data_IF_835801443820
#
_entry.id   IF_835801443820
#
_cell.length_a   1.000
_cell.length_b   1.000
_cell.length_c   1.000
_cell.angle_alpha   90.00
_cell.angle_beta   90.00
_cell.angle_gamma   90.00
#
_symmetry.space_group_name_H-M   'P 1'
#
loop_
_entity.id
_entity.type
_entity.pdbx_description
1 polymer ?
#
# COMPACT_ATOMS: atom_id res chain seq x y z
N UNK A 1 -34.51 -19.37 -3.24
CA UNK A 1 -33.74 -19.65 -2.26
C UNK A 1 -32.48 -20.78 -2.90
N UNK A 2 -31.58 -20.68 -3.60
CA UNK A 2 -30.46 -21.16 -4.44
C UNK A 2 -29.89 -20.57 -5.56
N UNK A 3 -29.75 -18.70 -5.38
CA UNK A 3 -29.10 -18.33 -6.27
C UNK A 3 -27.84 -17.68 -5.69
N UNK A 4 -26.48 -17.89 -4.55
CA UNK A 4 -25.58 -17.93 -3.67
C UNK A 4 -24.33 -18.87 -4.19
N UNK A 5 -24.70 -19.89 -4.89
CA UNK A 5 -23.52 -21.29 -5.34
C UNK A 5 -22.64 -20.78 -6.28
N UNK A 6 -23.46 -20.10 -7.42
CA UNK A 6 -22.99 -19.97 -8.83
C UNK A 6 -21.98 -18.66 -8.54
N UNK A 7 -21.93 -17.97 -8.17
CA UNK A 7 -20.95 -16.83 -7.63
C UNK A 7 -19.80 -17.01 -7.11
N UNK A 8 -20.13 -18.26 -5.95
CA UNK A 8 -18.79 -18.14 -5.36
C UNK A 8 -18.03 -18.95 -5.65
N UNK A 9 -18.66 -20.14 -7.03
CA UNK A 9 -17.79 -20.73 -7.63
C UNK A 9 -17.34 -20.33 -8.72
N UNK A 10 -17.71 -19.06 -9.44
CA UNK A 10 -16.78 -18.44 -10.27
C UNK A 10 -16.06 -17.72 -9.76
N UNK A 11 -16.45 -17.01 -8.70
CA UNK A 11 -15.22 -16.48 -7.73
C UNK A 11 -14.11 -17.14 -7.29
N UNK A 12 -14.34 -17.90 -6.23
CA UNK A 12 -13.02 -19.27 -5.88
C UNK A 12 -12.17 -19.29 -7.57
N UNK A 13 -12.99 -19.89 -8.45
CA UNK A 13 -12.31 -19.75 -9.77
C UNK A 13 -11.11 -19.37 -10.56
N UNK A 14 -11.65 -17.67 -10.07
CA UNK A 14 -11.19 -16.55 -10.90
C UNK A 14 -9.50 -16.57 -9.49
N UNK A 15 -10.36 -16.39 -8.48
CA UNK A 15 -9.08 -16.70 -7.64
C UNK A 15 -7.90 -17.66 -7.11
N UNK A 16 -8.19 -19.01 -8.02
CA UNK A 16 -7.34 -19.79 -8.07
C UNK A 16 -6.65 -19.50 -9.42
N UNK A 17 -7.24 -19.01 -10.35
CA UNK A 17 -6.16 -18.42 -11.58
C UNK A 17 -5.77 -17.71 -11.34
N UNK A 18 -5.71 -16.54 -10.64
CA UNK A 18 -4.95 -15.85 -9.83
C UNK A 18 -3.83 -15.99 -9.00
N UNK A 19 -3.87 -17.26 -8.38
CA UNK A 19 -3.22 -17.58 -7.23
C UNK A 19 -2.18 -18.82 -8.39
N UNK A 20 -2.29 -19.05 -9.36
CA UNK A 20 -1.43 -19.56 -10.32
C UNK A 20 -0.52 -19.08 -10.88
N UNK A 21 -1.01 -17.69 -11.59
CA UNK A 21 -0.40 -16.60 -12.27
C UNK A 21 0.61 -16.07 -11.76
N UNK A 22 0.59 -16.10 -9.82
CA UNK A 22 1.19 -15.01 -9.00
C UNK A 22 1.55 -15.19 -7.75
N UNK A 23 1.56 -16.94 -7.93
CA UNK A 23 2.40 -18.08 -6.92
C UNK A 23 2.11 -17.57 -5.44
N UNK A 24 0.70 -17.21 -5.30
CA UNK A 24 0.17 -16.94 -3.87
C UNK A 24 0.22 -18.27 -2.96
N UNK A 25 0.34 -18.11 -1.71
CA UNK A 25 0.07 -19.00 -0.63
C UNK A 25 -1.16 -18.89 -0.52
N UNK A 26 -1.72 -20.16 0.25
CA UNK A 26 -3.18 -20.49 0.35
C UNK A 26 -3.96 -19.12 1.61
N UNK A 27 -3.04 -19.06 2.32
CA UNK A 27 -3.47 -17.99 3.75
C UNK A 27 -3.30 -16.87 3.26
N UNK A 28 -3.05 -16.54 2.01
CA UNK A 28 -3.07 -14.82 1.33
C UNK A 28 -4.53 -14.82 0.89
N UNK A 29 -4.55 -15.77 0.06
CA UNK A 29 -5.93 -15.69 -0.94
C UNK A 29 -7.32 -16.02 -0.16
N UNK A 30 -7.08 -16.53 1.24
CA UNK A 30 -8.32 -16.12 2.23
C UNK A 30 -8.33 -14.74 2.64
N UNK A 31 -7.53 -14.08 2.97
CA UNK A 31 -7.49 -12.99 3.17
C UNK A 31 -7.76 -11.71 1.86
N UNK A 32 -7.13 -11.86 0.88
CA UNK A 32 -7.64 -11.23 -0.50
C UNK A 32 -9.44 -11.22 -1.10
N UNK A 33 -9.86 -12.51 -0.68
CA UNK A 33 -11.25 -12.59 -0.69
C UNK A 33 -11.84 -11.79 -0.15
N UNK A 34 -11.63 -11.61 1.29
CA UNK A 34 -12.54 -11.11 2.21
C UNK A 34 -12.22 -9.60 1.68
N UNK A 35 -11.54 -8.71 0.75
CA UNK A 35 -11.64 -7.32 0.00
C UNK A 35 -12.65 -7.27 -0.58
N UNK A 36 -13.57 -6.40 -0.30
CA UNK A 36 -15.07 -5.81 -1.58
C UNK A 36 -14.04 -4.94 -2.08
N UNK A 37 -13.09 -4.24 -2.01
CA UNK A 37 -12.10 -3.63 -3.30
C UNK A 37 -10.98 -3.93 -3.96
N UNK A 38 -11.61 -4.12 -5.21
CA UNK A 38 -11.03 -4.88 -6.24
C UNK A 38 -9.56 -4.42 -6.33
N UNK A 39 -9.46 -2.71 -6.87
CA UNK A 39 -8.40 -1.99 -6.61
C UNK A 39 -6.78 -2.42 -5.67
N UNK A 40 -7.79 -2.63 -4.47
CA UNK A 40 -6.69 -3.01 -3.32
C UNK A 40 -6.06 -4.26 -3.57
N UNK A 41 -7.22 -5.24 -4.05
CA UNK A 41 -6.70 -6.73 -4.54
C UNK A 41 -5.69 -6.85 -5.29
N UNK A 42 -5.51 -5.77 -6.35
CA UNK A 42 -4.87 -5.84 -7.47
C UNK A 42 -3.77 -5.12 -7.19
N UNK A 43 -3.74 -3.95 -6.43
CA UNK A 43 -2.62 -3.62 -5.79
C UNK A 43 -1.78 -4.58 -5.15
N UNK A 44 -2.46 -5.70 -4.36
CA UNK A 44 -1.51 -5.97 -3.23
C UNK A 44 -1.01 -7.43 -4.15
N UNK A 45 -1.29 -8.06 -5.48
CA UNK A 45 -0.96 -8.55 -6.45
C UNK A 45 0.41 -8.20 -6.79
N UNK A 46 0.07 -7.11 -7.43
CA UNK A 46 1.06 -6.12 -8.21
C UNK A 46 2.81 -6.07 -7.04
N UNK A 47 2.29 -5.74 -6.14
CA UNK A 47 3.26 -5.51 -5.09
C UNK A 47 4.23 -7.00 -4.66
N UNK A 48 3.48 -8.32 -4.59
CA UNK A 48 4.27 -9.39 -4.35
C UNK A 48 4.68 -9.91 -5.75
N UNK A 49 3.76 -9.78 -6.87
CA UNK A 49 4.79 -9.62 -8.15
C UNK A 49 6.05 -8.88 -8.24
N UNK A 50 6.08 -7.49 -8.10
CA UNK A 50 6.94 -7.21 -8.29
C UNK A 50 8.44 -7.56 -6.74
N UNK A 51 7.95 -7.46 -5.82
CA UNK A 51 9.04 -8.29 -4.57
C UNK A 51 9.66 -9.33 -5.36
N UNK A 52 8.81 -10.31 -5.86
CA UNK A 52 9.24 -11.37 -6.46
C UNK A 52 10.50 -11.24 -7.62
N UNK A 53 10.02 -10.42 -8.07
CA UNK A 53 10.99 -10.42 -9.29
C UNK A 53 11.98 -9.50 -9.19
N UNK A 54 11.66 -8.82 -8.49
CA UNK A 54 13.52 -7.51 -7.92
C UNK A 54 13.94 -8.04 -6.80
N UNK A 55 13.58 -9.56 -5.81
CA UNK A 55 13.85 -9.73 -4.78
C UNK A 55 13.70 -8.55 -3.25
N UNK A 56 12.77 -7.77 -3.52
CA UNK A 56 12.57 -6.52 -2.97
C UNK A 56 11.61 -6.55 -1.43
N UNK A 57 12.30 -7.19 -0.61
CA UNK A 57 11.56 -7.53 0.79
C UNK A 57 10.04 -6.15 1.35
N UNK A 58 10.73 -5.58 0.72
CA UNK A 58 9.98 -4.18 1.11
C UNK A 58 8.30 -4.60 0.59
N UNK A 59 8.00 -4.14 -0.37
CA UNK A 59 6.87 -4.69 -1.09
C UNK A 59 5.94 -5.96 -0.74
N UNK A 60 7.13 -6.98 -0.19
CA UNK A 60 6.47 -7.94 0.31
C UNK A 60 5.78 -7.75 1.57
N UNK A 61 6.47 -6.86 2.48
CA UNK A 61 5.93 -6.12 3.50
C UNK A 61 4.77 -5.41 3.45
N UNK A 62 4.78 -4.24 2.41
CA UNK A 62 3.65 -3.64 2.23
C UNK A 62 2.35 -4.48 1.90
N UNK A 63 2.62 -5.32 0.97
CA UNK A 63 1.35 -6.54 0.32
C UNK A 63 0.95 -7.10 1.86
N UNK A 64 1.52 -7.24 2.40
CA UNK A 64 1.04 -8.47 3.75
C UNK A 64 0.49 -7.33 4.60
N UNK A 65 0.92 -5.93 4.94
CA UNK A 65 0.07 -4.74 5.65
C UNK A 65 -1.27 -4.78 5.09
N UNK A 66 -1.47 -4.59 3.55
CA UNK A 66 -2.35 -4.46 3.06
C UNK A 66 -3.10 -5.71 2.84
N UNK A 67 -3.13 -6.29 3.43
CA UNK A 67 -3.76 -7.68 3.73
C UNK A 67 -4.25 -7.77 4.58
N UNK A 68 -3.97 -7.14 5.47
CA UNK A 68 -4.73 -7.18 6.93
C UNK A 68 -6.32 -6.10 6.73
N UNK A 69 -7.11 -6.58 7.92
CA UNK A 69 -8.46 -5.11 7.37
C UNK A 69 -8.52 -3.88 7.52
N UNK A 70 -8.89 -3.28 6.32
CA UNK A 70 -8.14 -1.93 6.39
C UNK A 70 -8.75 -0.94 8.00
N UNK A 71 -9.17 -1.62 8.88
CA UNK A 71 -9.30 -0.50 10.17
C UNK A 71 -8.04 -0.90 10.71
N UNK A 72 -6.62 -1.67 10.24
CA UNK A 72 -5.82 -2.33 10.69
C UNK A 72 -4.31 -1.31 9.80
N UNK A 73 -5.12 -0.59 8.80
CA UNK A 73 -3.90 0.07 8.27
C UNK A 73 -3.67 1.21 8.84
N UNK A 74 -2.21 1.85 8.29
CA UNK A 74 -1.47 3.12 9.17
C UNK A 74 -2.32 4.15 8.78
N UNK A 75 -2.65 5.09 10.08
CA UNK A 75 -3.32 6.55 9.64
C UNK A 75 -2.30 7.24 10.33
N UNK A 76 -1.33 7.91 9.79
CA UNK A 76 -0.28 8.65 10.03
C UNK A 76 -0.10 10.50 9.66
N UNK A 77 -0.24 11.13 11.25
CA UNK A 77 -0.37 12.64 10.94
C UNK A 77 0.96 12.96 10.44
N UNK A 78 0.94 14.62 9.96
CA UNK A 78 1.84 15.35 9.76
C UNK A 78 2.36 15.48 10.69
N UNK A 79 2.29 15.93 11.91
CA UNK A 79 3.60 15.97 13.03
C UNK A 79 4.17 15.06 13.27
N UNK A 80 3.85 13.70 12.96
CA UNK A 80 4.52 12.55 13.22
C UNK A 80 5.36 11.88 12.52
N UNK A 81 4.85 12.88 10.77
CA UNK A 81 6.22 12.60 10.23
C UNK A 81 7.10 13.44 10.69
N UNK A 82 6.94 14.90 10.55
CA UNK A 82 8.26 15.91 10.77
C UNK A 82 9.11 15.63 11.96
N UNK A 83 8.39 14.93 13.27
CA UNK A 83 9.28 14.64 14.52
C UNK A 83 10.02 13.14 14.16
N UNK A 84 10.03 12.83 13.09
CA UNK A 84 10.43 11.75 13.08
C UNK A 84 11.79 11.53 11.68
N UNK A 85 11.56 11.98 10.75
CA UNK A 85 11.87 12.43 9.53
C UNK A 85 13.19 13.67 9.42
N UNK A 86 14.01 13.46 8.24
CA UNK A 86 14.55 14.19 7.95
C UNK A 86 14.09 15.22 6.29
N UNK A 87 15.08 15.88 6.18
CA UNK A 87 15.07 16.40 4.98
C UNK A 87 15.25 15.43 3.69
N UNK A 88 14.38 15.39 2.67
CA UNK A 88 14.94 14.88 1.55
C UNK A 88 14.37 13.00 1.88
N UNK A 89 13.60 12.69 3.18
CA UNK A 89 13.46 11.29 3.55
C UNK A 89 12.32 10.78 2.54
N UNK A 90 12.78 9.53 2.38
CA UNK A 90 11.32 8.74 1.49
C UNK A 90 10.56 7.84 2.28
N UNK A 91 9.50 8.21 2.34
CA UNK A 91 8.38 7.22 3.54
C UNK A 91 7.31 6.77 2.46
N UNK A 92 7.38 5.38 3.34
CA UNK A 92 6.33 4.08 2.91
C UNK A 92 5.57 4.28 3.69
N UNK A 93 4.12 4.46 3.78
CA UNK A 93 2.92 4.25 4.70
C UNK A 93 1.98 3.41 3.96
N UNK A 94 1.68 2.43 4.55
CA UNK A 94 0.67 1.17 4.20
C UNK A 94 -0.63 1.86 4.42
N UNK A 95 -1.22 2.53 4.38
CA UNK A 95 -2.28 3.14 4.70
C UNK A 95 -2.73 4.87 4.21
N UNK A 96 -3.14 5.44 5.21
CA UNK A 96 -4.11 6.79 5.01
C UNK A 96 -2.69 7.93 5.73
N UNK A 97 -2.45 9.07 4.89
CA UNK A 97 -1.75 10.28 5.73
C UNK A 97 -2.94 11.09 5.99
N UNK A 98 -2.77 12.37 7.09
CA UNK A 98 -3.62 12.92 7.23
C UNK A 98 -2.79 14.13 7.62
N UNK A 99 -3.78 15.31 7.57
CA UNK A 99 -3.11 16.51 7.52
C UNK A 99 -2.77 17.05 9.19
N UNK A 100 -2.94 16.23 9.70
CA UNK A 100 -2.76 17.28 11.61
C UNK A 100 -1.56 17.73 12.02
N UNK A 101 -1.19 18.86 12.29
CA UNK A 101 0.43 19.18 12.36
C UNK A 101 0.66 20.26 11.32
N UNK A 102 1.88 20.36 11.66
CA UNK A 102 2.86 21.22 10.58
C UNK A 102 3.97 20.45 10.07
N UNK A 103 4.84 20.72 8.95
CA UNK A 103 5.88 20.25 8.15
C UNK A 103 6.87 21.05 7.58
N UNK A 104 8.09 20.87 8.38
CA UNK A 104 8.83 22.16 8.12
C UNK A 104 9.80 21.84 7.31
N UNK A 105 9.97 20.46 6.56
CA UNK A 105 11.25 20.26 6.14
C UNK A 105 10.49 19.30 4.42
N UNK A 106 11.22 19.53 3.89
CA UNK A 106 10.77 18.53 2.30
C UNK A 106 10.79 17.13 2.81
N UNK A 107 9.91 16.33 2.14
CA UNK A 107 9.63 14.90 2.32
C UNK A 107 8.84 14.13 1.03
N UNK A 108 9.55 13.09 0.91
CA UNK A 108 8.93 12.02 -0.23
C UNK A 108 7.27 11.41 0.61
N UNK A 109 6.61 11.72 0.42
CA UNK A 109 5.97 10.02 0.75
C UNK A 109 5.26 9.78 0.11
N UNK A 110 5.10 8.44 -0.32
CA UNK A 110 4.29 7.34 -0.86
C UNK A 110 3.19 6.65 -0.01
N UNK A 111 1.85 6.64 0.34
CA UNK A 111 1.26 6.01 0.37
C UNK A 111 0.12 5.51 -0.11
N UNK A 112 -0.96 4.87 0.86
CA UNK A 112 -2.41 4.30 -0.65
C UNK A 112 -2.98 5.33 -1.12
N UNK A 113 -2.89 7.04 0.31
CA UNK A 113 -4.37 7.73 0.57
C UNK A 113 -3.60 8.36 0.79
N UNK A 114 -4.09 10.39 0.53
CA UNK A 114 -3.29 11.46 1.44
C UNK A 114 -5.00 11.98 1.66
N UNK A 115 -5.26 12.84 2.49
CA UNK A 115 -6.54 13.76 2.99
C UNK A 115 -5.98 15.08 2.07
N UNK A 116 -6.82 15.56 1.60
CA UNK A 116 -6.45 17.15 0.88
C UNK A 116 -5.56 17.56 1.85
N UNK A 117 -6.12 18.01 2.68
CA UNK A 117 -5.18 19.07 3.72
C UNK A 117 -3.55 18.46 3.99
N UNK A 118 -3.35 17.05 3.75
CA UNK A 118 -2.63 16.44 4.15
C UNK A 118 -1.38 16.81 2.66
N UNK A 119 -1.76 16.29 1.56
CA UNK A 119 -1.31 16.50 0.35
C UNK A 119 -0.75 18.17 0.12
N UNK A 120 -1.76 19.12 0.55
CA UNK A 120 -1.59 20.66 0.64
C UNK A 120 -0.40 20.47 1.14
N UNK A 121 -0.10 20.31 2.60
CA UNK A 121 0.98 20.59 3.22
C UNK A 121 2.33 19.94 3.10
N UNK A 122 2.15 18.68 2.16
CA UNK A 122 3.37 17.71 2.03
C UNK A 122 4.02 18.99 0.86
N UNK A 123 3.32 19.37 -0.34
CA UNK A 123 3.57 19.98 -1.41
C UNK A 123 3.81 22.02 -1.27
N UNK A 124 3.55 22.11 0.06
CA UNK A 124 3.63 23.59 0.73
C UNK A 124 5.55 23.23 0.89
N UNK A 125 5.47 22.84 1.99
CA UNK A 125 6.51 22.52 2.48
C UNK A 125 7.81 22.09 1.32
N UNK A 126 7.41 21.75 0.17
CA UNK A 126 8.76 21.46 -0.95
C UNK A 126 8.69 19.85 -1.10
N UNK A 127 7.81 19.30 -0.66
CA UNK A 127 7.91 17.79 -0.38
C UNK A 127 7.12 17.11 -1.80
N UNK A 128 7.08 15.28 -1.84
CA UNK A 128 6.63 15.01 -2.73
C UNK A 128 5.16 14.07 -2.33
N UNK A 129 3.81 14.02 -2.85
CA UNK A 129 3.23 12.95 -2.50
C UNK A 129 3.40 11.90 -3.65
N UNK A 130 3.24 10.46 -3.55
CA UNK A 130 3.31 9.48 -4.24
C UNK A 130 2.30 8.73 -4.00
N UNK A 131 1.52 7.96 -5.10
CA UNK A 131 1.36 6.83 -4.75
C UNK A 131 2.00 5.16 -4.50
N UNK A 132 1.50 4.38 -4.36
CA UNK A 132 2.34 2.76 -3.93
C UNK A 132 2.64 2.94 -5.12
N UNK A 133 2.29 2.77 -6.63
CA UNK A 133 1.99 2.79 -7.86
C UNK A 133 3.28 3.39 -8.51
N UNK A 134 3.67 4.37 -8.18
CA UNK A 134 4.57 5.51 -8.75
C UNK A 134 6.18 5.31 -8.23
N UNK A 135 6.02 5.13 -7.07
CA UNK A 135 7.43 5.13 -6.24
C UNK A 135 7.81 3.62 -6.18
N UNK A 136 7.21 2.78 -6.87
CA UNK A 136 7.03 0.96 -7.02
C UNK A 136 7.79 1.17 -8.23
N UNK A 137 7.36 1.93 -9.69
CA UNK A 137 7.92 2.05 -10.97
C UNK A 137 8.92 2.79 -10.82
N UNK A 138 9.25 3.75 -9.94
CA UNK A 138 10.53 4.94 -9.66
C UNK A 138 11.49 4.33 -8.66
N UNK A 139 11.41 3.18 -7.97
CA UNK A 139 12.27 2.51 -7.72
C UNK A 139 11.93 1.13 -7.05
N UNK A 140 12.04 0.31 -8.33
CA UNK A 140 11.61 -0.87 -7.99
C UNK A 140 11.85 -1.92 -6.74
N UNK A 141 13.44 -1.69 -6.74
CA UNK A 141 14.27 -1.92 -5.48
C UNK A 141 13.49 -1.82 -4.04
N UNK A 142 13.18 -0.62 -3.55
CA UNK A 142 12.76 -0.30 -2.31
C UNK A 142 13.87 -0.06 -1.71
N UNK A 143 15.57 0.19 -2.17
CA UNK A 143 16.37 0.83 -1.54
C UNK A 143 16.35 2.05 -1.12
N UNK A 144 16.69 2.97 0.38
CA UNK A 144 16.70 3.43 1.07
C UNK A 144 15.02 4.39 1.35
N UNK A 145 13.92 3.27 1.17
CA UNK A 145 12.60 3.67 1.84
C UNK A 145 12.29 3.12 3.05
N UNK A 146 12.25 4.17 3.96
CA UNK A 146 11.46 3.88 5.29
C UNK A 146 10.22 3.80 5.76
N UNK A 147 9.51 2.44 5.80
CA UNK A 147 8.04 1.89 6.35
C UNK A 147 8.03 2.79 7.36
N UNK A 148 7.11 3.27 7.17
CA UNK A 148 6.78 4.37 8.83
C UNK A 148 4.90 3.93 8.91
N UNK A 149 4.52 3.88 9.77
CA UNK A 149 3.36 3.85 10.78
C UNK A 149 2.91 4.72 11.97
#
# INVERSE_FOLDING_TARGET
MFERDRNFFRVSEIYTNLAEEHALGKKSLVKLTRKTNPRIVSLILTLKERANANAAPIWKDIARRLEMPSRNYAAVNISKINRHTAKDDVLLIPGKVLGAGLLDHPVTVAALNFSESAAKKITEAGGKCLSLEEIMEANPKGSGIRIFR
#
